data_IF_835271083054
#
_entry.id   IF_835271083054
#
_cell.length_a   1.000
_cell.length_b   1.000
_cell.length_c   1.000
_cell.angle_alpha   90.00
_cell.angle_beta   90.00
_cell.angle_gamma   90.00
#
_symmetry.space_group_name_H-M   'P 1'
#
loop_
_entity.id
_entity.type
_entity.pdbx_description
1 polymer ?
#
# COMPACT_ATOMS: atom_id res chain seq x y z
N UNK A 1 6.38 -13.50 15.01
CA UNK A 1 6.59 -11.56 15.19
C UNK A 1 5.21 -11.38 14.44
N UNK A 2 4.61 -10.86 14.99
CA UNK A 2 3.41 -10.27 15.41
C UNK A 2 2.99 -9.35 13.73
N UNK A 3 1.82 -9.93 13.28
CA UNK A 3 1.43 -8.81 11.70
C UNK A 3 0.97 -7.55 12.35
N UNK A 4 1.52 -6.46 11.65
CA UNK A 4 1.58 -5.13 12.16
C UNK A 4 0.31 -4.63 11.14
N UNK A 5 -0.69 -4.49 10.58
CA UNK A 5 -1.54 -3.98 9.89
C UNK A 5 -2.04 -2.51 9.94
N UNK A 6 -1.98 -2.04 7.95
CA UNK A 6 -2.41 -0.83 8.31
C UNK A 6 -3.12 -0.65 7.56
N UNK A 7 -4.00 0.19 8.00
CA UNK A 7 -5.39 0.42 6.82
C UNK A 7 -5.61 1.94 6.35
N UNK A 8 -5.64 1.43 5.20
CA UNK A 8 -5.82 2.88 4.22
C UNK A 8 -7.18 2.44 3.76
N UNK A 9 -7.93 3.88 3.28
CA UNK A 9 -8.99 3.71 2.52
C UNK A 9 -8.78 3.77 0.70
N UNK A 10 -9.70 2.57 0.48
CA UNK A 10 -9.88 2.99 -1.14
C UNK A 10 -10.08 2.26 -2.07
N UNK A 11 -10.07 2.06 -3.40
CA UNK A 11 -10.32 1.47 -4.25
C UNK A 11 -9.80 0.37 -4.46
N UNK A 12 -10.29 -1.33 -5.07
CA UNK A 12 -9.04 -2.12 -5.79
C UNK A 12 -8.10 -1.25 -6.77
N UNK A 13 -8.68 -0.25 -7.73
CA UNK A 13 -7.67 -0.22 -8.59
C UNK A 13 -6.47 0.80 -8.09
N UNK A 14 -6.91 1.91 -6.67
CA UNK A 14 -6.05 2.47 -6.01
C UNK A 14 -5.13 1.78 -5.50
N UNK A 15 -5.08 0.57 -4.79
CA UNK A 15 -4.79 -0.24 -4.48
C UNK A 15 -3.55 -0.99 -5.44
N UNK A 16 -4.02 -1.54 -6.63
CA UNK A 16 -3.16 -2.32 -7.55
C UNK A 16 -2.27 -1.02 -7.82
N UNK A 17 -2.46 0.48 -7.90
CA UNK A 17 -1.45 1.53 -8.46
C UNK A 17 -0.62 1.53 -7.12
N UNK A 18 -1.11 1.89 -5.73
CA UNK A 18 -0.24 2.00 -4.52
C UNK A 18 0.81 1.39 -4.62
N UNK A 19 0.39 -0.82 -4.86
CA UNK A 19 1.35 -1.44 -4.58
C UNK A 19 2.21 -1.85 -5.52
N UNK A 20 2.29 -1.17 -6.75
CA UNK A 20 2.80 -0.71 -7.89
C UNK A 20 4.09 0.09 -7.17
N UNK A 21 3.55 1.43 -7.11
CA UNK A 21 4.16 2.66 -6.22
C UNK A 21 5.42 2.20 -5.65
N UNK A 22 4.64 1.58 -4.68
CA UNK A 22 5.46 0.65 -3.47
C UNK A 22 6.95 0.02 -3.88
N UNK A 23 6.41 -0.82 -4.60
CA UNK A 23 7.56 -1.98 -5.36
C UNK A 23 8.48 -0.98 -6.29
N UNK A 24 8.21 -0.24 -7.31
CA UNK A 24 8.94 0.33 -8.18
C UNK A 24 9.54 1.65 -7.75
N UNK A 25 8.58 2.87 -6.95
CA UNK A 25 9.70 3.95 -6.72
C UNK A 25 10.16 3.76 -5.09
N UNK A 26 9.57 3.04 -4.47
CA UNK A 26 9.90 3.23 -3.44
C UNK A 26 10.53 1.86 -2.75
N UNK A 27 11.11 0.85 -3.81
CA UNK A 27 11.78 -0.36 -3.55
C UNK A 27 11.21 -1.30 -2.33
N UNK A 28 10.19 -1.04 -2.38
CA UNK A 28 9.73 -1.72 -0.77
C UNK A 28 8.64 -3.12 -1.72
N UNK A 29 8.56 -3.87 -1.39
CA UNK A 29 7.29 -5.22 -1.36
C UNK A 29 6.67 -5.08 -0.29
N UNK A 30 5.70 -4.81 -0.60
CA UNK A 30 3.97 -5.17 0.61
C UNK A 30 2.84 -5.88 -0.05
N UNK A 31 2.85 -6.84 1.11
CA UNK A 31 1.51 -7.27 0.33
C UNK A 31 0.25 -6.77 0.77
N UNK A 32 -1.12 -6.36 -0.35
CA UNK A 32 -1.99 -5.74 -0.20
C UNK A 32 -3.29 -6.66 -0.05
N UNK A 33 -3.69 -6.49 0.62
CA UNK A 33 -5.32 -7.59 1.12
C UNK A 33 -6.18 -6.33 0.90
N UNK A 34 -7.20 -7.14 0.04
CA UNK A 34 -8.24 -6.09 -0.61
C UNK A 34 -9.56 -7.17 -0.44
N UNK A 35 -10.68 -6.35 -0.84
CA UNK A 35 -12.10 -7.79 -1.03
C UNK A 35 -11.41 -8.62 -1.83
N UNK A 36 -11.99 -9.76 -1.17
CA UNK A 36 -13.31 -9.89 -0.69
C UNK A 36 -12.49 -10.32 1.36
N UNK A 37 -11.56 -10.39 1.22
CA UNK A 37 -10.87 -10.40 2.55
C UNK A 37 -11.28 -9.50 3.68
N UNK A 38 -11.15 -8.11 2.85
CA UNK A 38 -11.47 -6.97 3.85
C UNK A 38 -12.84 -6.19 3.47
N UNK A 39 -13.21 -5.64 3.83
CA UNK A 39 -14.62 -4.50 3.20
C UNK A 39 -14.46 -3.92 1.68
N UNK A 40 -15.25 -3.33 0.99
CA UNK A 40 -14.64 -2.76 -0.21
C UNK A 40 -14.74 -1.65 0.53
N UNK A 41 -13.51 -0.70 -0.54
CA UNK A 41 -13.39 0.26 -0.29
C UNK A 41 -12.13 0.91 1.05
N UNK A 42 -11.65 -0.71 0.92
CA UNK A 42 -10.60 -0.68 2.46
C UNK A 42 -9.46 -1.58 1.47
N UNK A 43 -8.14 -0.73 2.31
CA UNK A 43 -7.31 -1.52 1.89
C UNK A 43 -6.06 -2.10 2.90
N UNK A 44 -6.40 -3.26 3.21
CA UNK A 44 -5.26 -3.42 4.26
C UNK A 44 -3.29 -3.79 3.61
N UNK A 45 -2.52 -3.15 4.23
CA UNK A 45 -0.93 -3.28 3.88
C UNK A 45 -0.60 -4.20 5.21
N UNK A 46 -0.14 -5.30 4.79
CA UNK A 46 0.20 -6.26 5.91
C UNK A 46 1.40 -6.06 5.86
N UNK A 47 2.11 -5.94 7.09
CA UNK A 47 3.37 -5.69 7.40
C UNK A 47 3.93 -7.22 8.27
N UNK A 48 5.18 -7.44 8.59
CA UNK A 48 5.54 -8.62 9.03
C UNK A 48 7.29 -8.18 9.28
N UNK A 49 7.36 -7.38 10.27
CA UNK A 49 9.11 -7.02 10.77
C UNK A 49 10.00 -8.31 11.20
N UNK A 50 11.00 -9.25 10.65
CA UNK A 50 11.59 -9.83 11.09
C UNK A 50 12.95 -9.33 11.31
N UNK A 51 13.71 -9.84 12.03
CA UNK A 51 15.17 -9.98 13.07
C UNK A 51 16.42 -9.20 12.01
N UNK A 52 15.77 -9.63 10.91
CA UNK A 52 16.75 -9.12 9.60
C UNK A 52 16.89 -7.82 9.39
N UNK A 53 15.58 -7.24 9.62
CA UNK A 53 15.56 -5.56 9.36
C UNK A 53 16.00 -4.26 10.15
N UNK A 54 16.59 -3.94 9.75
CA UNK A 54 17.20 -2.59 10.76
C UNK A 54 16.46 -1.61 10.62
N UNK A 55 17.09 -0.42 12.12
CA UNK A 55 16.16 0.32 11.95
C UNK A 55 15.85 1.27 10.86
N UNK A 56 17.02 1.24 9.91
CA UNK A 56 16.91 2.26 8.69
C UNK A 56 15.77 1.34 7.96
N UNK A 57 15.56 0.32 7.33
CA UNK A 57 14.46 -0.22 6.77
C UNK A 57 13.12 0.20 7.13
N UNK A 58 13.16 0.40 8.48
CA UNK A 58 11.88 0.37 9.53
C UNK A 58 11.58 2.18 9.14
N UNK A 59 12.35 2.97 9.01
CA UNK A 59 12.09 4.77 8.82
C UNK A 59 12.00 4.49 7.26
N UNK A 60 12.49 4.00 6.37
CA UNK A 60 12.45 3.96 5.26
C UNK A 60 10.98 3.54 4.81
N UNK A 61 10.37 2.67 5.35
CA UNK A 61 9.09 2.20 5.51
C UNK A 61 8.07 3.00 5.70
N UNK A 62 8.33 3.25 6.84
CA UNK A 62 7.42 4.48 7.29
C UNK A 62 7.20 6.00 6.24
N UNK A 63 8.40 6.11 6.21
CA UNK A 63 8.36 7.77 4.85
C UNK A 63 7.65 7.24 3.74
N UNK A 64 7.76 5.93 3.47
CA UNK A 64 7.16 5.33 1.77
C UNK A 64 5.28 5.29 2.69
N UNK A 65 4.89 5.03 3.37
CA UNK A 65 3.50 4.41 3.73
C UNK A 65 2.91 6.46 4.39
N UNK A 66 3.89 6.65 4.80
CA UNK A 66 3.43 8.45 4.36
C UNK A 66 3.47 9.17 3.40
N UNK A 67 4.41 8.94 2.62
CA UNK A 67 3.89 9.75 1.10
C UNK A 67 3.00 9.10 0.62
N UNK A 68 2.32 7.53 0.29
CA UNK A 68 1.59 6.68 -0.52
C UNK A 68 0.22 7.61 0.44
N UNK A 69 0.32 7.54 1.67
CA UNK A 69 -1.32 7.90 2.55
C UNK A 69 -1.62 9.20 2.09
N UNK A 70 -0.61 9.91 1.37
CA UNK A 70 -0.53 11.84 1.07
C UNK A 70 -1.02 11.07 -0.65
N UNK A 71 -0.29 11.08 -1.44
CA UNK A 71 -0.75 10.63 -2.59
C UNK A 71 -1.68 9.89 -2.82
N UNK A 72 -2.18 9.03 -1.78
CA UNK A 72 -4.09 8.60 -2.00
C UNK A 72 -4.80 9.49 -1.90
N UNK A 73 -4.56 10.09 -0.78
CA UNK A 73 -5.42 11.14 -0.36
C UNK A 73 -5.70 12.32 -1.40
N UNK A 74 -4.66 12.40 -2.49
CA UNK A 74 -4.91 13.67 -3.34
C UNK A 74 -5.05 12.75 -4.32
N UNK A 75 -5.38 11.96 -4.57
CA UNK A 75 -5.98 11.03 -6.06
C UNK A 75 -4.98 10.51 -6.53
N UNK A 76 -3.91 10.73 -6.50
CA UNK A 76 -2.93 10.26 -7.64
C UNK A 76 -2.72 8.66 -8.21
N UNK A 77 -3.64 7.91 -7.39
CA UNK A 77 -3.84 6.71 -7.80
C UNK A 77 -5.24 6.19 -8.30
N UNK A 78 -6.10 7.25 -8.87
CA UNK A 78 -7.38 7.11 -9.37
C UNK A 78 -7.25 7.82 -10.89
N UNK A 79 -6.27 8.35 -10.82
CA UNK A 79 -6.21 8.58 -12.70
C UNK A 79 -4.86 7.44 -13.41
N UNK A 80 -4.19 6.70 -12.61
CA UNK A 80 -3.27 5.66 -12.69
C UNK A 80 -4.03 5.18 -14.21
N UNK A 81 -3.46 4.25 -15.00
CA UNK A 81 -3.93 3.59 -16.01
C UNK A 81 -3.99 1.74 -15.89
N UNK A 82 -3.44 1.61 -14.60
CA UNK A 82 -3.59 0.44 -13.88
C UNK A 82 -4.70 0.51 -13.18
N UNK A 83 -4.98 1.22 -12.35
CA UNK A 83 -6.79 1.71 -11.82
C UNK A 83 -7.82 1.96 -12.42
N UNK A 84 -7.40 2.36 -13.58
CA UNK A 84 -8.39 2.85 -15.05
C UNK A 84 -8.72 0.95 -15.24
N UNK A 85 -7.96 0.29 -15.30
CA UNK A 85 -7.91 -1.30 -16.14
C UNK A 85 -8.87 -2.16 -14.92
N UNK A 86 -8.94 -1.66 -13.51
CA UNK A 86 -9.87 -2.23 -12.63
C UNK A 86 -11.50 -1.62 -12.80
N UNK A 87 -11.59 -0.90 -13.30
CA UNK A 87 -13.00 -0.14 -13.54
C UNK A 87 -14.39 -1.28 -12.38
N UNK A 88 -14.43 -0.83 -11.81
CA UNK A 88 -15.41 -0.90 -10.92
C UNK A 88 -17.01 0.84 -11.61
#
# INVERSE_FOLDING_TARGET
SPVTPVMLNGTVGEAAALAYDLRENFGIFCSVVIYPVVPKDTILLRLIPTASHSLEDVDRTIKAFEAIKDKLKEGHYRENELAKAFKE
#
